data_IF_009802347389
#
_entry.id   IF_009802347389
#
_cell.length_a   1.000
_cell.length_b   1.000
_cell.length_c   1.000
_cell.angle_alpha   90.00
_cell.angle_beta   90.00
_cell.angle_gamma   90.00
#
_symmetry.space_group_name_H-M   'P 1'
#
loop_
_entity.id
_entity.type
_entity.pdbx_description
1 polymer ?
#
# COMPACT_ATOMS: atom_id res chain seq x y z
N UNK A 1 6.85 -49.74 -2.07
CA UNK A 1 6.82 -48.38 -1.59
C UNK A 1 6.02 -46.97 -2.43
N UNK A 2 5.23 -46.22 -1.15
CA UNK A 2 4.74 -45.62 -1.27
C UNK A 2 5.15 -44.01 -2.62
N UNK A 3 4.33 -43.13 -3.08
CA UNK A 3 3.74 -42.40 -3.01
C UNK A 3 3.39 -41.66 -4.58
N UNK A 4 2.63 -41.75 -4.75
CA UNK A 4 1.18 -40.27 -5.26
C UNK A 4 1.21 -39.66 -6.17
N UNK A 5 -0.05 -38.94 -6.70
CA UNK A 5 0.04 -38.32 -7.97
C UNK A 5 0.49 -36.77 -7.49
N UNK A 6 0.75 -36.20 -8.71
CA UNK A 6 1.00 -34.54 -8.31
C UNK A 6 -0.33 -33.96 -8.80
N UNK A 7 -1.11 -33.30 -7.77
CA UNK A 7 -2.59 -32.76 -7.96
C UNK A 7 -2.22 -31.27 -8.55
N UNK A 8 -3.48 -31.14 -9.64
CA UNK A 8 -3.28 -29.95 -10.14
C UNK A 8 -3.01 -28.67 -8.96
N UNK A 9 -2.49 -27.77 -9.33
CA UNK A 9 -2.77 -26.23 -8.61
C UNK A 9 -2.90 -24.80 -9.81
N UNK A 10 -4.46 -25.27 -10.62
CA UNK A 10 -5.00 -24.29 -11.25
C UNK A 10 -4.74 -23.24 -10.33
N UNK A 11 -3.87 -22.23 -10.98
CA UNK A 11 -3.76 -20.81 -10.35
C UNK A 11 -4.98 -19.87 -11.37
N UNK A 12 -6.08 -19.97 -10.63
CA UNK A 12 -7.32 -19.03 -10.41
C UNK A 12 -6.99 -17.76 -10.44
N UNK A 13 -6.48 -17.04 -11.78
CA UNK A 13 -6.51 -15.88 -11.59
C UNK A 13 -7.93 -14.99 -11.12
N UNK A 14 -8.55 -14.59 -9.65
CA UNK A 14 -9.37 -14.00 -9.58
C UNK A 14 -9.08 -12.77 -9.80
N UNK A 15 -9.77 -12.12 -11.11
CA UNK A 15 -9.77 -10.40 -11.32
C UNK A 15 -11.11 -9.71 -10.42
N UNK A 16 -10.62 -9.04 -9.28
CA UNK A 16 -11.21 -8.25 -8.67
C UNK A 16 -11.96 -7.43 -10.02
N UNK A 17 -13.06 -7.84 -10.68
CA UNK A 17 -13.95 -6.96 -11.27
C UNK A 17 -14.09 -5.59 -10.67
N UNK A 18 -13.62 -4.57 -11.08
CA UNK A 18 -13.84 -3.21 -11.16
C UNK A 18 -14.53 -2.85 -11.59
N UNK A 19 -16.58 -3.22 -11.15
CA UNK A 19 -17.45 -2.73 -11.43
C UNK A 19 -17.51 -0.89 -10.99
N UNK A 20 -17.40 -0.20 -11.45
CA UNK A 20 -17.17 0.64 -10.92
C UNK A 20 -18.08 2.09 -11.90
N UNK A 21 -19.47 2.33 -11.60
CA UNK A 21 -20.24 2.95 -11.82
C UNK A 21 -21.23 3.49 -10.72
N UNK A 22 -21.73 4.42 -10.38
CA UNK A 22 -21.65 6.18 -10.79
C UNK A 22 -21.49 7.41 -9.78
N UNK A 23 -20.39 8.10 -9.93
CA UNK A 23 -20.69 9.38 -9.46
C UNK A 23 -20.91 8.87 -7.93
N UNK A 24 -19.88 8.98 -7.10
CA UNK A 24 -20.03 8.95 -5.83
C UNK A 24 -18.97 10.69 -5.77
N UNK A 25 -20.04 11.69 -5.11
CA UNK A 25 -19.52 12.57 -5.29
C UNK A 25 -18.34 13.07 -4.18
N UNK A 26 -17.32 13.84 -4.59
CA UNK A 26 -16.11 13.36 -3.93
C UNK A 26 -16.23 14.14 -2.07
N UNK A 27 -16.68 13.34 -1.23
CA UNK A 27 -17.17 13.52 0.04
C UNK A 27 -15.62 13.58 0.46
N UNK A 28 -15.65 15.16 1.05
CA UNK A 28 -14.59 15.52 2.16
C UNK A 28 -14.65 14.50 3.33
N UNK A 29 -13.34 13.94 4.02
CA UNK A 29 -13.68 13.13 5.34
C UNK A 29 -12.24 13.89 6.27
N UNK A 30 -13.20 14.22 7.33
CA UNK A 30 -12.34 14.49 8.33
C UNK A 30 -11.85 13.66 9.44
N UNK A 31 -10.52 13.47 9.84
CA UNK A 31 -10.41 12.44 10.65
C UNK A 31 -10.86 12.87 12.62
N UNK A 32 -11.48 11.84 12.78
CA UNK A 32 -11.77 12.40 14.09
C UNK A 32 -10.79 12.38 15.53
N UNK A 33 -9.57 11.78 15.11
CA UNK A 33 -8.84 11.94 16.37
C UNK A 33 -7.68 13.23 16.08
N UNK A 34 -7.82 13.93 14.97
CA UNK A 34 -6.62 14.86 15.07
C UNK A 34 -8.02 15.66 13.78
N UNK A 35 -8.83 15.63 13.27
CA UNK A 35 -9.26 16.70 12.41
C UNK A 35 -8.37 17.19 10.98
N UNK A 36 -7.65 15.96 10.64
CA UNK A 36 -7.14 15.99 9.43
C UNK A 36 -7.99 15.81 8.01
N UNK A 37 -7.82 16.72 6.91
CA UNK A 37 -9.05 16.32 5.91
C UNK A 37 -8.66 15.75 4.82
N UNK A 38 -8.86 14.75 4.58
CA UNK A 38 -8.99 14.55 3.14
C UNK A 38 -10.23 14.93 1.91
N UNK A 39 -9.74 14.72 0.74
CA UNK A 39 -10.92 15.28 -0.35
C UNK A 39 -10.62 14.03 -1.29
N UNK A 40 -11.51 14.50 -2.31
CA UNK A 40 -11.66 13.59 -3.65
C UNK A 40 -12.00 12.15 -3.78
N UNK A 41 -12.34 11.49 -4.62
CA UNK A 41 -12.65 9.98 -4.98
C UNK A 41 -11.28 9.45 -4.10
N UNK A 42 -10.72 9.38 -3.61
CA UNK A 42 -10.11 8.54 -2.75
C UNK A 42 -9.68 8.92 -1.27
N UNK A 43 -10.30 9.90 -0.85
CA UNK A 43 -10.59 10.63 0.71
C UNK A 43 -10.50 9.02 1.49
N UNK A 44 -11.83 8.15 1.38
CA UNK A 44 -11.73 7.05 2.09
C UNK A 44 -10.32 6.21 2.26
N UNK A 45 -9.80 5.73 1.29
CA UNK A 45 -8.40 4.96 1.18
C UNK A 45 -7.22 5.94 1.53
N UNK A 46 -7.12 7.35 1.40
CA UNK A 46 -6.51 8.03 2.67
C UNK A 46 -6.63 8.23 3.89
N UNK A 47 -7.90 8.48 4.40
CA UNK A 47 -8.17 8.42 5.52
C UNK A 47 -8.05 7.32 6.46
N UNK A 48 -8.02 6.36 6.28
CA UNK A 48 -7.94 4.77 6.72
C UNK A 48 -6.19 4.66 6.47
N UNK A 49 -5.90 4.83 5.68
CA UNK A 49 -4.37 4.65 5.61
C UNK A 49 -3.62 5.97 6.87
N UNK A 50 -4.39 7.30 6.76
CA UNK A 50 -3.56 7.97 7.89
C UNK A 50 -4.00 7.46 9.20
N UNK A 51 -5.28 7.06 9.60
CA UNK A 51 -5.37 6.40 10.72
C UNK A 51 -4.82 5.28 11.34
N UNK A 52 -4.27 4.65 10.29
CA UNK A 52 -2.94 3.68 10.74
C UNK A 52 -1.60 3.51 10.78
N UNK A 53 -0.99 5.08 10.13
CA UNK A 53 -0.17 5.58 10.53
C UNK A 53 0.10 6.29 11.39
N UNK A 54 -0.87 7.25 11.52
CA UNK A 54 -0.71 8.31 12.72
C UNK A 54 -1.81 7.64 14.08
N UNK A 55 -2.69 7.13 13.93
CA UNK A 55 -3.55 6.68 15.58
C UNK A 55 -3.45 5.18 14.78
N UNK A 56 -2.04 4.81 15.43
CA UNK A 56 -2.28 3.18 15.59
C UNK A 56 -2.83 2.74 16.55
N UNK A 57 -4.13 1.85 16.82
CA UNK A 57 -5.03 1.43 17.84
C UNK A 57 -3.65 0.59 18.81
N UNK A 58 -3.17 0.03 18.29
CA UNK A 58 -2.75 -1.28 18.93
C UNK A 58 -1.13 -1.81 18.25
N UNK A 59 -0.44 -0.65 18.87
CA UNK A 59 1.32 -0.51 19.17
C UNK A 59 1.85 -1.15 17.80
N UNK A 60 1.64 -1.89 16.98
CA UNK A 60 2.34 -2.63 15.61
C UNK A 60 2.64 -1.89 14.45
N UNK A 61 3.59 -0.53 14.53
CA UNK A 61 3.97 -0.38 13.68
C UNK A 61 4.55 -1.13 12.60
N UNK A 62 4.34 -1.82 11.82
CA UNK A 62 5.30 -2.51 10.55
C UNK A 62 5.97 -1.45 10.14
N UNK A 63 7.13 -1.68 10.13
CA UNK A 63 8.81 -0.55 9.64
C UNK A 63 9.01 -1.58 8.63
N UNK A 64 8.97 -0.90 7.28
CA UNK A 64 10.08 -1.73 6.32
C UNK A 64 11.36 -0.91 6.39
N UNK A 65 11.89 -1.66 6.74
CA UNK A 65 13.55 -1.81 6.75
C UNK A 65 13.89 -1.66 5.02
N UNK A 66 14.95 -0.60 4.70
CA UNK A 66 15.58 -0.27 3.77
C UNK A 66 16.95 -1.93 3.53
N UNK A 67 17.25 -2.17 2.25
CA UNK A 67 17.99 -3.79 2.06
C UNK A 67 19.42 -2.92 2.05
N UNK A 68 19.51 -1.69 1.81
CA UNK A 68 20.94 -1.58 1.47
C UNK A 68 21.39 -0.56 2.90
N UNK A 69 20.46 -0.37 3.77
CA UNK A 69 20.93 0.59 5.20
C UNK A 69 20.04 0.39 6.13
N UNK A 70 20.42 0.49 7.67
CA UNK A 70 19.27 -0.44 8.50
C UNK A 70 18.18 1.13 8.77
N UNK A 71 17.92 1.60 7.70
CA UNK A 71 16.59 2.65 7.77
C UNK A 71 15.58 2.29 8.08
N UNK A 72 14.53 2.70 8.73
CA UNK A 72 13.13 2.16 9.02
C UNK A 72 12.16 2.99 8.61
N UNK A 73 10.95 2.11 8.11
CA UNK A 73 9.98 3.72 7.06
C UNK A 73 8.88 3.10 7.73
N UNK A 74 7.67 3.61 7.90
CA UNK A 74 6.40 3.25 8.12
C UNK A 74 5.25 3.41 6.64
N UNK A 75 6.52 3.30 5.74
CA UNK A 75 6.06 3.23 4.42
C UNK A 75 6.88 2.34 3.37
N UNK A 76 6.32 1.31 2.92
CA UNK A 76 7.07 0.60 1.65
C UNK A 76 7.18 1.16 0.50
N UNK A 77 6.50 2.42 0.34
CA UNK A 77 7.00 3.29 -0.93
C UNK A 77 7.74 4.48 -0.28
N UNK A 78 8.05 4.63 0.58
CA UNK A 78 8.68 5.71 1.32
C UNK A 78 10.36 4.91 1.31
N UNK A 79 10.41 3.89 1.80
CA UNK A 79 11.73 2.50 1.70
C UNK A 79 12.18 2.73 0.45
N UNK A 80 11.24 2.48 -0.78
CA UNK A 80 11.53 2.14 -2.39
C UNK A 80 12.14 3.10 -2.58
N UNK A 81 11.52 4.58 -2.23
CA UNK A 81 11.65 6.28 -2.49
C UNK A 81 13.13 6.53 -1.99
N UNK A 82 13.61 6.20 -0.78
CA UNK A 82 14.63 6.18 -0.27
C UNK A 82 15.94 5.39 -0.99
N UNK A 83 16.19 4.08 -1.22
CA UNK A 83 16.58 2.93 -1.85
C UNK A 83 16.69 3.83 -3.45
N UNK A 84 15.93 4.24 -4.23
CA UNK A 84 16.28 4.73 -5.32
C UNK A 84 17.13 5.90 -4.88
N UNK A 85 16.82 6.81 -4.15
CA UNK A 85 17.19 8.39 -4.21
C UNK A 85 18.81 8.44 -3.62
N UNK A 86 19.04 7.45 -2.18
CA UNK A 86 20.06 7.25 -2.02
C UNK A 86 21.25 6.00 -2.59
N UNK A 87 20.39 5.16 -2.38
CA UNK A 87 21.25 3.78 -3.10
C UNK A 87 21.43 3.37 -4.53
N UNK A 88 20.35 4.33 -4.87
CA UNK A 88 20.40 3.90 -6.72
C UNK A 88 19.78 2.77 -7.49
N UNK A 89 19.30 2.02 -6.19
CA UNK A 89 19.24 0.58 -6.70
C UNK A 89 17.84 0.55 -7.62
N UNK A 90 18.79 -0.52 -8.90
CA UNK A 90 17.45 -0.10 -10.30
C UNK A 90 16.34 -1.35 -9.84
N UNK A 91 16.29 -1.94 -8.88
CA UNK A 91 15.03 -2.37 -8.73
C UNK A 91 13.95 -2.01 -7.60
N UNK A 92 14.17 -0.59 -7.20
CA UNK A 92 13.61 0.48 -6.53
C UNK A 92 12.87 1.83 -7.26
N UNK A 93 13.40 1.79 -9.07
CA UNK A 93 13.20 2.27 -9.89
C UNK A 93 11.82 2.60 -9.89
N UNK A 94 11.03 4.00 -9.55
CA UNK A 94 9.72 4.66 -9.71
C UNK A 94 9.28 4.22 -11.07
N UNK A 95 8.36 3.43 -11.34
CA UNK A 95 8.02 3.33 -12.77
C UNK A 95 6.83 4.59 -13.24
N UNK A 96 7.34 5.19 -14.30
CA UNK A 96 6.74 6.02 -14.73
C UNK A 96 5.35 6.07 -14.96
N UNK A 97 4.73 6.81 -14.42
CA UNK A 97 3.00 6.54 -14.30
C UNK A 97 2.89 7.47 -16.01
N UNK A 98 2.39 6.71 -16.78
CA UNK A 98 1.93 7.08 -18.01
C UNK A 98 0.63 7.62 -18.17
N UNK A 99 1.34 9.11 -18.57
CA UNK A 99 -0.31 10.10 -18.63
C UNK A 99 -1.56 9.87 -19.50
#
# INVERSE_FOLDING_TARGET
MFQQPFAQTEHGRHSPVRNQSPMEEPLDMVCETCGTKTTGVYCKTNMNRHIRLKHPLSGSIMLTPCRACSATFRRSDAARKHEWKKHRILDARPNKRRK
#
